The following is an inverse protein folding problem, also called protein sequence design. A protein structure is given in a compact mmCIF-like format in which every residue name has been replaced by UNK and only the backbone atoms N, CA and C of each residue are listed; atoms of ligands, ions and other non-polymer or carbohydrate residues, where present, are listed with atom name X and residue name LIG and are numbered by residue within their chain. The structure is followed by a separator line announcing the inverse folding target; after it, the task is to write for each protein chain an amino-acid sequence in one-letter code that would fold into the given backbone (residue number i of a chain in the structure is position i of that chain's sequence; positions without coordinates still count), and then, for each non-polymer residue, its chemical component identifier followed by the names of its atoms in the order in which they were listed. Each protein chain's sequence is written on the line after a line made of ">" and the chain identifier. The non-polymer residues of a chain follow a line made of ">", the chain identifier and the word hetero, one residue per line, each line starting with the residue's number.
data_IF_059831877424
#
_entry.id   IF_059831877424
#
_cell.length_a   1.000
_cell.length_b   1.000
_cell.length_c   1.000
_cell.angle_alpha   90.00
_cell.angle_beta   90.00
_cell.angle_gamma   90.00
#
_symmetry.space_group_name_H-M   'P 1'
#
loop_
_entity.id
_entity.type
_entity.pdbx_description
1 polymer ?
#
# COMPACT_ATOMS: atom_id res chain seq x y z
N UNK A 1 -4.81 2.06 -17.36
CA UNK A 1 -3.33 1.43 -16.53
C UNK A 1 -3.64 0.04 -16.39
N UNK A 2 -4.49 -0.25 -15.62
CA UNK A 2 -5.50 -1.86 -15.77
C UNK A 2 -5.52 -2.28 -17.00
N UNK A 3 -6.40 -1.64 -17.99
CA UNK A 3 -6.48 -2.39 -19.41
C UNK A 3 -5.31 -2.83 -20.00
N UNK A 4 -4.00 -2.61 -20.05
CA UNK A 4 -2.70 -2.42 -20.57
C UNK A 4 -2.10 -3.87 -19.41
N UNK A 5 -2.29 -3.81 -18.63
CA UNK A 5 -1.79 -5.41 -17.92
C UNK A 5 -2.31 -6.39 -18.30
N UNK A 6 -4.17 -6.27 -18.55
CA UNK A 6 -4.39 -7.74 -18.95
C UNK A 6 -4.02 -7.97 -20.69
N UNK A 7 -3.76 -7.50 -21.43
CA UNK A 7 -2.91 -8.06 -22.36
C UNK A 7 -0.82 -8.47 -22.47
N UNK A 8 -0.59 -8.35 -21.37
CA UNK A 8 0.45 -8.14 -21.09
C UNK A 8 0.37 -9.73 -20.43
N UNK A 9 1.51 -11.03 -21.15
CA UNK A 9 1.68 -12.33 -20.66
C UNK A 9 1.17 -12.79 -19.17
N UNK A 10 1.37 -11.81 -18.43
CA UNK A 10 1.35 -12.19 -16.72
C UNK A 10 0.62 -12.84 -16.52
N UNK A 11 0.47 -14.11 -16.29
CA UNK A 11 0.16 -14.83 -15.08
C UNK A 11 -0.11 -14.29 -13.93
N UNK A 12 -1.47 -14.54 -13.42
CA UNK A 12 -1.96 -13.96 -11.81
C UNK A 12 -1.53 -15.09 -10.76
N UNK A 13 -1.21 -15.21 -9.53
CA UNK A 13 -1.29 -16.58 -8.64
C UNK A 13 -2.37 -17.54 -8.85
N UNK A 14 -3.54 -16.67 -8.87
CA UNK A 14 -4.88 -17.52 -8.97
C UNK A 14 -4.75 -18.30 -10.57
N UNK A 15 -3.87 -18.43 -11.41
CA UNK A 15 -3.74 -18.59 -12.79
C UNK A 15 -2.72 -20.30 -12.77
N UNK A 16 -2.54 -20.43 -11.30
CA UNK A 16 -1.25 -21.93 -11.35
C UNK A 16 -2.33 -22.49 -10.47
N UNK A 17 -1.55 -24.16 -10.49
CA UNK A 17 -2.09 -24.96 -9.35
C UNK A 17 -1.75 -24.99 -8.11
N UNK A 18 -1.62 -25.42 -6.88
CA UNK A 18 -1.25 -24.86 -5.67
C UNK A 18 0.07 -25.74 -5.58
N UNK A 19 0.50 -26.05 -6.41
CA UNK A 19 1.97 -26.46 -6.61
C UNK A 19 2.81 -25.83 -6.99
N UNK A 20 2.14 -25.36 -8.11
CA UNK A 20 2.90 -24.38 -8.86
C UNK A 20 2.86 -22.71 -8.03
N UNK A 21 2.05 -22.62 -7.50
CA UNK A 21 1.94 -20.96 -6.43
C UNK A 21 3.17 -21.43 -5.76
N UNK A 22 3.04 -22.92 -4.76
CA UNK A 22 3.75 -23.60 -4.00
C UNK A 22 5.43 -23.29 -4.12
N UNK A 23 6.13 -23.84 -5.50
CA UNK A 23 7.18 -23.52 -5.99
C UNK A 23 7.42 -21.99 -6.28
N UNK A 24 6.42 -21.37 -6.28
CA UNK A 24 6.60 -19.43 -7.12
C UNK A 24 6.82 -19.34 -5.44
N UNK A 25 6.21 -19.32 -4.50
CA UNK A 25 6.04 -18.97 -2.84
C UNK A 25 7.73 -19.10 -2.26
N UNK A 26 8.55 -20.29 -2.93
CA UNK A 26 9.54 -21.16 -1.77
C UNK A 26 10.84 -20.16 -2.79
N UNK A 27 10.73 -20.19 -4.30
CA UNK A 27 11.65 -19.66 -5.40
C UNK A 27 11.87 -18.86 -5.65
N UNK A 28 10.76 -17.67 -5.56
CA UNK A 28 10.97 -16.16 -6.24
C UNK A 28 11.25 -15.50 -4.71
N UNK A 29 12.24 -14.65 -5.41
CA UNK A 29 12.23 -12.99 -4.30
C UNK A 29 11.08 -12.55 -4.04
N UNK A 30 10.44 -12.12 -3.03
CA UNK A 30 8.94 -11.16 -3.02
C UNK A 30 9.54 -10.24 -2.33
N UNK A 31 8.75 -8.88 -2.70
CA UNK A 31 8.60 -7.49 -2.27
C UNK A 31 7.81 -7.47 -2.05
N UNK A 32 7.79 -6.72 -0.88
CA UNK A 32 6.41 -5.90 0.01
C UNK A 32 6.56 -4.78 -0.37
N UNK A 33 5.84 -3.81 -0.72
CA UNK A 33 5.78 -2.03 -0.66
C UNK A 33 4.82 -2.21 -0.16
N UNK A 34 5.22 -0.69 1.36
CA UNK A 34 4.02 -1.05 2.38
C UNK A 34 4.14 1.04 2.50
N UNK A 35 2.81 1.61 2.81
CA UNK A 35 2.80 2.53 2.88
C UNK A 35 2.17 2.91 4.23
N UNK A 36 2.59 4.39 4.49
CA UNK A 36 1.91 4.82 5.64
C UNK A 36 0.38 4.62 5.75
N UNK A 37 -0.20 4.25 6.50
CA UNK A 37 -1.62 3.76 6.97
C UNK A 37 -2.96 4.72 6.63
N UNK A 38 -2.44 5.98 7.10
CA UNK A 38 -3.46 6.94 6.84
C UNK A 38 -3.15 7.62 5.44
N UNK A 39 -1.95 7.56 5.01
CA UNK A 39 -2.34 8.10 3.41
C UNK A 39 -2.62 6.99 2.59
N UNK A 40 -2.49 5.35 3.06
CA UNK A 40 -2.92 4.26 2.44
C UNK A 40 -4.38 4.54 2.42
N UNK A 41 -5.31 4.69 3.79
CA UNK A 41 -6.56 4.68 3.70
C UNK A 41 -7.01 6.07 2.59
N UNK A 42 -6.55 7.37 3.20
CA UNK A 42 -7.03 8.35 2.28
C UNK A 42 -6.85 7.59 0.95
N UNK A 43 -5.73 7.56 0.12
CA UNK A 43 -5.78 7.68 -1.03
C UNK A 43 -6.53 5.70 -1.92
N UNK A 44 -7.38 5.14 -0.76
CA UNK A 44 -8.20 3.99 -0.63
C UNK A 44 -9.57 4.86 -1.30
N UNK A 45 -9.92 5.82 -0.06
CA UNK A 45 -10.93 6.46 0.47
C UNK A 45 -11.47 7.39 -1.05
N UNK A 46 -10.21 8.11 -1.66
CA UNK A 46 -10.64 8.91 -2.51
C UNK A 46 -10.74 8.61 -4.45
N UNK A 47 -9.76 7.14 -4.64
CA UNK A 47 -10.40 6.38 -5.29
C UNK A 47 -11.27 5.66 -5.75
N UNK A 48 -11.97 5.33 -4.46
CA UNK A 48 -13.49 4.39 -4.26
C UNK A 48 -14.55 5.77 -4.53
N UNK A 49 -14.56 6.76 -4.10
CA UNK A 49 -15.91 7.55 -3.61
C UNK A 49 -15.55 8.97 -4.05
N UNK A 50 -14.32 9.45 -4.56
CA UNK A 50 -13.92 10.71 -5.55
C UNK A 50 -13.75 10.40 -7.14
N UNK A 51 -12.52 9.93 -7.09
CA UNK A 51 -12.36 9.77 -8.57
C UNK A 51 -12.74 8.48 -9.50
N UNK A 52 -13.33 7.55 -9.40
CA UNK A 52 -13.67 6.51 -9.58
C UNK A 52 -15.19 6.43 -8.90
N UNK A 53 -15.92 7.08 -8.85
CA UNK A 53 -17.43 6.56 -7.50
C UNK A 53 -18.51 5.62 -8.48
N UNK A 54 -18.35 4.54 -7.80
CA UNK A 54 -19.25 3.59 -8.36
C UNK A 54 -20.32 3.45 -6.91
N UNK A 55 -21.87 2.95 -8.01
CA UNK A 55 -22.57 3.16 -6.82
C UNK A 55 -22.40 1.70 -6.00
N UNK A 56 -22.01 0.81 -6.27
CA UNK A 56 -21.10 -0.59 -5.62
C UNK A 56 -21.01 -0.11 -4.28
N UNK A 57 -19.97 1.01 -4.62
CA UNK A 57 -18.79 1.24 -3.70
C UNK A 57 -19.78 2.76 -2.18
N UNK A 58 -20.77 3.27 -2.93
CA UNK A 58 -21.63 3.79 -2.17
C UNK A 58 -22.59 3.34 -1.61
N UNK A 59 -23.28 2.46 -1.76
CA UNK A 59 -24.46 1.50 -1.52
C UNK A 59 -23.78 0.54 -0.15
N UNK A 60 -22.57 0.21 -0.44
CA UNK A 60 -22.18 -0.72 0.51
C UNK A 60 -21.11 -0.16 1.85
N UNK A 61 -20.90 1.10 1.74
CA UNK A 61 -20.35 1.64 2.72
C UNK A 61 -20.40 2.98 2.79
N UNK A 62 -20.49 3.37 3.89
CA UNK A 62 -21.22 4.95 4.47
C UNK A 62 -20.15 5.72 5.39
N UNK A 63 -18.92 4.96 5.44
CA UNK A 63 -17.70 5.85 6.20
C UNK A 63 -16.76 4.97 5.66
N UNK A 64 -15.30 5.32 5.75
CA UNK A 64 -13.93 5.25 5.45
C UNK A 64 -13.77 4.09 6.41
N UNK A 65 -14.27 4.02 7.32
CA UNK A 65 -14.02 3.05 8.79
C UNK A 65 -14.88 2.04 7.62
N UNK A 66 -15.65 2.28 7.17
CA UNK A 66 -16.79 0.28 6.67
C UNK A 66 -15.89 -0.06 5.89
N UNK A 67 -14.83 0.44 5.13
CA UNK A 67 -13.92 0.10 4.09
C UNK A 67 -12.96 -1.03 4.71
N UNK A 68 -12.82 -0.53 5.73
CA UNK A 68 -11.76 -1.72 6.61
C UNK A 68 -11.88 -3.31 6.57
N UNK A 69 -11.42 -3.66 5.90
CA UNK A 69 -11.44 -5.41 6.44
C UNK A 69 -11.41 -5.82 7.74
N UNK A 70 -12.56 -6.74 7.95
CA UNK A 70 -12.67 -6.80 9.55
C UNK A 70 -11.87 -8.46 10.35
N UNK A 71 -11.13 -8.83 9.13
CA UNK A 71 -10.23 -10.13 9.22
C UNK A 71 -9.26 -10.42 8.01
N UNK A 72 -7.86 -9.79 8.45
CA UNK A 72 -6.90 -10.06 7.78
C UNK A 72 -6.82 -11.94 7.48
N UNK A 73 -6.45 -12.30 6.76
CA UNK A 73 -5.86 -13.69 6.27
C UNK A 73 -5.01 -14.07 7.24
N UNK A 74 -5.07 -14.77 7.81
CA UNK A 74 -3.94 -15.79 8.43
C UNK A 74 -2.43 -16.29 7.80
N UNK A 75 -2.41 -16.17 6.43
CA UNK A 75 -1.40 -16.67 5.51
C UNK A 75 -0.38 -15.95 5.46
N UNK A 76 0.92 -16.26 6.47
CA UNK A 76 1.82 -15.64 6.64
C UNK A 76 3.25 -16.23 5.71
N UNK A 77 3.34 -15.08 4.73
CA UNK A 77 3.94 -14.69 3.10
C UNK A 77 5.51 -14.33 4.27
N UNK A 78 6.39 -15.07 3.46
CA UNK A 78 8.02 -14.62 3.84
C UNK A 78 8.45 -13.67 2.85
N UNK A 79 8.75 -12.06 3.03
CA UNK A 79 8.89 -11.39 1.90
C UNK A 79 10.83 -11.29 2.48
N UNK A 80 11.33 -11.10 1.41
CA UNK A 80 12.42 -11.16 1.31
C UNK A 80 13.14 -9.36 1.48
N UNK A 81 11.67 -8.41 0.76
CA UNK A 81 12.32 -7.03 0.79
C UNK A 81 10.77 -6.33 1.23
N UNK A 82 11.20 -5.56 2.46
CA UNK A 82 10.00 -4.64 2.63
C UNK A 82 10.53 -2.94 2.19
N UNK A 83 9.47 -2.33 1.62
CA UNK A 83 10.11 -1.01 0.85
C UNK A 83 9.14 -0.20 1.09
N UNK A 84 9.39 0.91 1.99
CA UNK A 84 8.28 1.99 2.25
C UNK A 84 7.80 2.87 0.53
N UNK A 85 7.02 3.34 0.32
CA UNK A 85 6.49 3.99 -0.70
C UNK A 85 6.89 5.42 -1.12
N UNK A 86 7.54 5.94 0.08
CA UNK A 86 7.88 7.51 0.62
C UNK A 86 9.78 7.22 -0.02
N UNK A 87 10.18 5.83 -0.12
CA UNK A 87 11.64 5.84 -0.11
C UNK A 87 11.66 5.12 -1.77
N UNK A 88 10.58 4.85 -1.89
CA UNK A 88 11.00 3.59 -2.96
C UNK A 88 12.01 4.01 -4.15
N UNK A 89 12.07 4.94 -4.43
CA UNK A 89 13.13 5.66 -5.50
C UNK A 89 14.59 5.17 -4.64
N UNK A 90 14.99 5.47 -4.10
CA UNK A 90 16.18 5.00 -2.89
C UNK A 90 16.30 3.70 -2.55
N UNK A 91 15.37 3.31 -2.21
CA UNK A 91 15.07 1.50 -1.89
C UNK A 91 15.38 0.39 -2.96
N UNK A 92 14.96 1.07 -4.52
CA UNK A 92 14.40 -0.10 -5.65
C UNK A 92 16.36 -0.32 -5.65
N UNK A 93 17.19 0.85 -6.56
CA UNK A 93 18.26 0.30 -6.22
C UNK A 93 19.26 -0.42 -5.40
N UNK A 94 18.84 -1.06 -4.59
CA UNK A 94 19.00 -1.62 -3.30
C UNK A 94 18.65 -2.80 -3.44
N UNK A 95 17.23 -2.93 -3.97
CA UNK A 95 16.59 -4.02 -3.84
C UNK A 95 17.20 -4.74 -5.45
N UNK A 96 17.59 -4.16 -6.04
CA UNK A 96 18.08 -4.58 -7.68
C UNK A 96 19.28 -5.04 -7.67
N UNK A 97 20.53 -4.28 -6.60
CA UNK A 97 21.71 -5.12 -6.05
C UNK A 97 21.50 -6.35 -5.41
N UNK A 98 20.63 -6.31 -4.42
CA UNK A 98 20.27 -7.42 -3.28
C UNK A 98 19.73 -8.83 -4.54
N UNK A 99 19.16 -8.77 -5.62
CA UNK A 99 18.17 -9.90 -5.97
C UNK A 99 18.69 -10.00 -7.62
N UNK A 100 20.27 -9.17 -7.73
CA UNK A 100 20.90 -9.68 -8.78
C UNK A 100 20.46 -9.18 -9.70
N UNK A 101 19.84 -8.35 -10.20
CA UNK A 101 19.59 -7.99 -11.38
C UNK A 101 20.09 -6.32 -11.74
N UNK A 102 20.51 -6.58 -13.36
CA UNK A 102 21.49 -6.07 -13.79
C UNK A 102 21.21 -5.54 -15.06
N UNK A 103 21.48 -4.31 -15.55
CA UNK A 103 21.40 -4.09 -16.76
C UNK A 103 19.88 -4.01 -16.58
N UNK A 104 19.05 -3.37 -15.76
CA UNK A 104 17.66 -2.62 -16.02
C UNK A 104 17.44 -1.51 -15.05
N UNK A 105 18.18 -0.78 -15.42
CA UNK A 105 18.03 0.68 -14.90
C UNK A 105 16.63 1.43 -15.24
N UNK A 106 16.36 1.30 -16.24
CA UNK A 106 15.17 1.64 -16.80
C UNK A 106 13.97 1.51 -16.14
N UNK A 107 14.05 0.86 -15.67
CA UNK A 107 12.97 -0.04 -14.29
C UNK A 107 13.18 0.76 -13.26
N UNK A 108 14.02 1.69 -12.75
CA UNK A 108 14.28 2.26 -11.43
C UNK A 108 13.57 3.26 -11.74
N UNK A 109 12.40 3.51 -10.44
CA UNK A 109 11.17 4.50 -10.26
C UNK A 109 12.05 6.13 -10.08
N UNK A 110 11.93 6.62 -10.87
CA UNK A 110 12.46 8.13 -10.99
C UNK A 110 11.81 9.05 -9.37
N UNK A 111 12.69 9.30 -8.93
CA UNK A 111 12.90 10.24 -7.86
C UNK A 111 11.45 11.52 -8.15
N UNK A 112 9.94 10.96 -8.24
CA UNK A 112 9.13 11.62 -7.50
C UNK A 112 8.77 12.06 -6.14
N UNK A 113 9.49 13.20 -5.75
CA UNK A 113 9.02 13.55 -4.59
C UNK A 113 7.72 12.96 -4.40
N UNK A 114 6.97 12.18 -3.83
CA UNK A 114 5.65 11.96 -3.17
C UNK A 114 5.51 13.36 -2.59
N UNK A 115 4.38 13.98 -2.72
CA UNK A 115 3.62 14.89 -2.58
C UNK A 115 2.85 13.66 -1.65
N UNK A 116 3.32 13.30 -0.61
CA UNK A 116 1.76 13.21 0.18
C UNK A 116 0.49 14.01 0.19
N UNK A 117 -0.35 13.65 -0.43
CA UNK A 117 -1.00 14.81 -1.23
C UNK A 117 -1.34 15.74 -0.18
N UNK A 118 -0.82 17.15 -0.61
CA UNK A 118 -1.29 18.26 0.45
C UNK A 118 -3.04 17.72 0.81
N UNK A 119 -3.52 17.43 -0.18
CA UNK A 119 -5.16 16.91 -0.47
C UNK A 119 -5.20 15.39 0.78
N UNK A 120 -4.78 14.86 0.97
CA UNK A 120 -4.64 13.61 2.28
C UNK A 120 -4.34 14.33 3.43
N UNK A 121 -3.50 14.94 3.72
CA UNK A 121 -4.17 16.06 5.25
C UNK A 121 -4.70 16.71 5.40
N UNK A 122 -5.08 17.71 4.25
CA UNK A 122 -6.22 18.26 3.80
C UNK A 122 -7.88 17.42 4.33
N UNK A 123 -7.88 16.35 3.97
CA UNK A 123 -9.08 15.60 4.23
C UNK A 123 -8.76 15.60 5.67
N UNK A 124 -7.36 14.74 6.40
CA UNK A 124 -7.58 14.67 7.86
C UNK A 124 -7.65 15.58 8.68
N UNK A 125 -7.38 16.89 8.21
CA UNK A 125 -8.01 18.21 9.45
C UNK A 125 -9.68 17.83 9.24
N UNK A 126 -10.34 17.17 8.69
CA UNK A 126 -12.17 17.60 9.22
C UNK A 126 -12.40 16.59 9.90
N UNK A 127 -11.77 15.47 10.06
CA UNK A 127 -11.23 14.25 10.73
C UNK A 127 -11.53 14.84 12.37
N UNK A 128 -12.76 14.10 13.76
CA UNK A 128 -12.26 14.91 14.85
C UNK A 128 -10.90 13.53 15.26
N UNK A 129 -10.34 14.15 15.98
CA UNK A 129 -9.53 13.39 16.81
C UNK A 129 -9.65 12.18 17.68
N UNK A 130 -11.00 12.12 18.32
CA UNK A 130 -11.09 11.05 17.84
C UNK A 130 -11.23 9.80 17.10
N UNK A 131 -11.65 9.84 15.73
CA UNK A 131 -11.60 8.77 14.88
C UNK A 131 -10.57 8.91 14.35
N UNK A 132 -9.68 9.50 14.64
CA UNK A 132 -8.48 9.76 13.98
C UNK A 132 -7.53 8.38 14.93
N UNK A 133 -7.68 8.37 16.09
CA UNK A 133 -7.24 7.40 17.04
C UNK A 133 -8.19 6.34 16.97
N UNK A 134 -9.51 6.36 16.56
CA UNK A 134 -9.85 5.08 16.43
C UNK A 134 -9.38 4.41 14.83
N UNK A 135 -9.02 4.86 14.38
CA UNK A 135 -8.38 4.65 12.87
C UNK A 135 -6.83 4.01 13.58
N UNK A 136 -5.94 4.69 14.10
CA UNK A 136 -4.86 4.34 14.27
C UNK A 136 -4.92 3.03 15.35
N UNK A 137 -5.65 2.85 16.10
CA UNK A 137 -6.04 1.65 17.17
C UNK A 137 -6.13 0.29 16.02
N UNK A 138 -7.14 0.45 14.86
CA UNK A 138 -6.84 -0.67 13.94
C UNK A 138 -6.26 -0.89 13.11
N UNK A 139 -4.87 -0.21 12.97
CA UNK A 139 -3.67 -0.15 12.52
C UNK A 139 -2.25 0.18 13.32
N UNK A 140 -2.26 -0.36 14.05
CA UNK A 140 -1.55 -0.61 15.00
C UNK A 140 -0.47 -1.45 15.01
N UNK A 141 -0.87 -2.49 14.54
CA UNK A 141 -0.13 -3.81 13.80
C UNK A 141 0.69 -3.37 12.52
N UNK A 142 0.41 -2.40 11.50
CA UNK A 142 0.77 -2.15 10.85
C UNK A 142 1.92 -1.02 11.19
N UNK A 143 1.75 -0.06 12.13
CA UNK A 143 2.30 1.21 12.21
C UNK A 143 3.83 0.03 12.92
N UNK A 144 3.71 -0.57 13.77
CA UNK A 144 4.34 -1.07 14.59
C UNK A 144 5.35 -2.57 13.39
N UNK A 145 4.69 -3.00 12.89
CA UNK A 145 5.38 -3.90 11.92
C UNK A 145 6.25 -3.33 10.47
N UNK A 146 5.75 -1.62 10.36
CA UNK A 146 6.84 -1.06 9.05
C UNK A 146 7.41 0.15 9.39
N UNK A 147 7.41 0.23 10.98
CA UNK A 147 8.15 1.30 11.68
C UNK A 147 7.61 2.53 11.23
N UNK A 148 6.08 2.78 11.07
CA UNK A 148 5.33 4.54 11.07
C UNK A 148 5.38 4.74 12.39
N UNK A 149 5.58 6.47 12.46
CA UNK A 149 4.90 6.85 13.77
C UNK A 149 3.54 7.67 13.25
N UNK A 150 2.55 7.27 14.16
CA UNK A 150 1.14 8.02 14.84
C UNK A 150 1.52 9.33 15.04
N UNK A 151 2.39 9.25 15.75
CA UNK A 151 2.63 11.10 16.01
C UNK A 151 3.38 11.74 15.29
N UNK A 152 4.60 11.61 13.90
CA UNK A 152 4.84 12.12 13.45
C UNK A 152 3.17 12.45 12.31
N UNK A 153 2.69 11.68 11.76
CA UNK A 153 1.70 11.85 11.19
C UNK A 153 0.55 13.34 11.86
N UNK A 154 0.57 12.96 13.04
CA UNK A 154 -0.35 14.35 13.71
C UNK A 154 0.51 15.42 13.83
N UNK A 155 1.73 15.38 14.24
CA UNK A 155 2.59 16.21 13.78
C UNK A 155 2.34 16.91 12.59
N UNK A 156 2.14 16.55 11.44
CA UNK A 156 2.62 16.90 9.90
C UNK A 156 0.79 17.39 10.07
N UNK A 157 0.18 16.85 11.00
CA UNK A 157 -1.32 17.39 10.70
C UNK A 157 -1.64 18.70 11.48
N UNK A 158 -0.67 18.80 12.35
CA UNK A 158 -0.87 20.38 13.36
C UNK A 158 -0.25 21.39 12.45
N UNK A 159 0.79 21.04 11.72
CA UNK A 159 2.18 21.82 10.75
C UNK A 159 1.13 22.68 9.76
#
# INVERSE_FOLDING_TARGET
>A
MRAKLEDLPFKRLTDYTDEEVRLRLETYSKLLIVRNPLERLASAWQDKFIFAPSEYWREKYQSMLDTLAQNPSDKHIKYDFIVHTDTIAQDFPLFFEKAAIVGRDDLLPENRQQKADKMFWELYKQIPMEDLRRVEQKFNADYEMFGFSFNDDINRLLD
#
